data_IF_367440038248
#
_entry.id   IF_367440038248
#
_cell.length_a   1.000
_cell.length_b   1.000
_cell.length_c   1.000
_cell.angle_alpha   90.00
_cell.angle_beta   90.00
_cell.angle_gamma   90.00
#
_symmetry.space_group_name_H-M   'P 1'
#
loop_
_entity.id
_entity.type
_entity.pdbx_description
1 polymer ?
#
# COMPACT_ATOMS: atom_id res chain seq x y z
N UNK A 1 3.26 3.61 -11.74
CA UNK A 1 3.52 3.93 -10.42
C UNK A 1 4.63 4.41 -10.09
N UNK A 2 5.80 4.22 -10.38
CA UNK A 2 7.12 4.42 -9.95
C UNK A 2 8.04 4.21 -11.23
N UNK A 3 8.93 5.11 -11.10
CA UNK A 3 10.00 5.57 -11.92
C UNK A 3 10.55 4.14 -12.11
N UNK A 4 11.20 3.39 -11.48
CA UNK A 4 11.44 1.87 -11.67
C UNK A 4 10.61 0.85 -12.87
N UNK A 5 9.59 1.19 -12.24
CA UNK A 5 8.15 0.44 -13.65
C UNK A 5 8.21 1.54 -14.57
N UNK A 6 8.63 2.30 -15.32
CA UNK A 6 8.88 2.79 -16.25
C UNK A 6 9.80 2.85 -16.89
N UNK A 7 11.02 2.53 -16.10
CA UNK A 7 12.48 1.71 -16.39
C UNK A 7 12.35 0.54 -16.98
N UNK A 8 11.75 -0.38 -16.57
CA UNK A 8 11.51 -1.90 -16.70
C UNK A 8 10.46 -2.02 -18.24
N UNK A 9 9.95 -0.94 -18.37
CA UNK A 9 8.94 -0.81 -19.71
C UNK A 9 9.81 -0.48 -20.49
N UNK A 10 10.74 0.16 -20.50
CA UNK A 10 11.10 0.74 -21.44
C UNK A 10 12.15 -0.05 -21.99
N UNK A 11 13.36 -0.87 -20.73
CA UNK A 11 14.16 -1.47 -21.27
C UNK A 11 13.54 -3.03 -21.89
N UNK A 12 12.21 -3.40 -21.29
CA UNK A 12 11.60 -4.34 -22.29
C UNK A 12 11.23 -3.80 -23.63
N UNK A 13 10.55 -2.59 -23.70
CA UNK A 13 10.09 -2.90 -24.95
C UNK A 13 11.71 -2.43 -26.36
N UNK A 14 12.40 -1.48 -25.61
CA UNK A 14 14.02 -1.59 -26.20
C UNK A 14 14.62 -2.80 -26.66
N UNK A 15 14.15 -4.37 -26.04
CA UNK A 15 15.20 -5.40 -26.20
C UNK A 15 13.85 -6.21 -27.16
N UNK A 16 12.41 -6.14 -27.02
CA UNK A 16 11.76 -6.70 -27.42
C UNK A 16 11.10 -6.20 -28.69
N UNK A 17 11.33 -5.11 -29.57
CA UNK A 17 9.88 -4.38 -30.33
C UNK A 17 11.43 -3.60 -31.52
N UNK A 18 10.80 -4.02 -32.63
CA UNK A 18 11.90 -2.48 -33.05
C UNK A 18 11.44 -1.50 -33.11
N UNK A 19 12.02 -0.50 -32.32
CA UNK A 19 11.34 0.66 -32.01
C UNK A 19 12.27 1.78 -31.54
N UNK A 20 12.55 3.10 -31.68
CA UNK A 20 12.98 4.03 -30.82
C UNK A 20 13.11 4.43 -29.72
N UNK A 21 13.75 4.49 -28.55
CA UNK A 21 13.64 4.55 -27.33
C UNK A 21 14.47 5.81 -27.20
N UNK A 22 13.73 6.79 -26.72
CA UNK A 22 14.21 7.97 -26.10
C UNK A 22 14.34 7.87 -24.26
N UNK A 23 15.24 7.30 -23.92
CA UNK A 23 15.41 7.41 -22.46
C UNK A 23 15.75 8.49 -21.50
N UNK A 24 16.02 9.90 -22.18
CA UNK A 24 15.81 10.91 -21.68
C UNK A 24 14.39 11.73 -21.40
N UNK A 25 13.74 12.02 -22.96
CA UNK A 25 12.16 12.36 -22.46
C UNK A 25 11.29 10.86 -22.44
N UNK A 26 11.62 10.08 -21.48
CA UNK A 26 11.07 8.59 -21.55
C UNK A 26 10.06 7.96 -22.63
N UNK A 27 10.31 8.01 -24.01
CA UNK A 27 9.48 7.69 -24.70
C UNK A 27 9.45 6.62 -26.02
N UNK A 28 8.49 6.10 -26.42
CA UNK A 28 8.81 5.25 -27.51
C UNK A 28 8.15 5.38 -28.92
N UNK A 29 9.19 5.90 -30.17
CA UNK A 29 8.48 5.95 -31.52
C UNK A 29 8.61 4.42 -32.02
N UNK A 30 7.53 4.07 -32.72
CA UNK A 30 7.24 2.64 -33.45
C UNK A 30 5.99 3.10 -34.38
N UNK A 31 6.73 3.39 -36.03
CA UNK A 31 5.44 2.94 -37.03
C UNK A 31 4.66 4.38 -36.76
N UNK A 32 5.81 5.15 -36.84
CA UNK A 32 5.32 7.37 -36.67
C UNK A 32 4.78 7.34 -35.37
N UNK A 33 4.15 6.45 -34.37
CA UNK A 33 3.68 7.09 -33.16
C UNK A 33 4.36 6.77 -32.62
N UNK A 34 4.50 8.17 -31.03
CA UNK A 34 5.43 8.13 -30.36
C UNK A 34 4.39 7.96 -29.00
N UNK A 35 4.52 7.19 -28.36
CA UNK A 35 4.00 6.78 -26.52
C UNK A 35 4.57 7.75 -25.70
N UNK A 36 4.40 8.63 -24.85
CA UNK A 36 5.41 8.47 -23.65
C UNK A 36 5.07 7.37 -22.00
N UNK A 37 5.86 7.66 -21.45
CA UNK A 37 5.88 6.43 -20.32
C UNK A 37 6.41 7.42 -19.26
N UNK A 38 5.65 7.51 -18.07
CA UNK A 38 5.45 8.40 -16.98
C UNK A 38 4.98 8.12 -15.82
N UNK A 39 5.60 8.26 -14.48
CA UNK A 39 5.11 7.61 -13.41
C UNK A 39 4.10 8.21 -12.85
N UNK A 40 2.81 8.30 -12.24
CA UNK A 40 1.48 8.49 -12.16
C UNK A 40 1.42 7.60 -10.58
N UNK A 41 2.08 8.16 -9.88
CA UNK A 41 1.91 7.31 -7.77
C UNK A 41 0.37 7.31 -7.96
N UNK A 42 -0.37 6.44 -8.13
CA UNK A 42 -2.18 6.66 -7.33
C UNK A 42 -2.32 6.84 -5.75
N UNK A 43 -3.41 6.89 -5.35
CA UNK A 43 -3.48 7.77 -4.14
C UNK A 43 -5.23 7.36 -3.60
N UNK A 44 -5.47 8.31 -2.86
CA UNK A 44 -6.88 7.84 -2.18
C UNK A 44 -7.20 9.13 -1.80
N UNK A 45 -8.46 9.44 -1.64
CA UNK A 45 -9.35 10.50 -1.32
C UNK A 45 -9.39 10.33 0.44
N UNK A 46 -8.34 11.45 1.07
CA UNK A 46 -8.62 11.08 2.43
C UNK A 46 -9.32 11.67 3.29
N UNK A 47 -10.12 12.35 2.58
CA UNK A 47 -11.25 13.13 3.28
C UNK A 47 -12.54 11.31 3.67
N UNK A 48 -12.67 10.80 2.05
CA UNK A 48 -13.61 9.89 2.22
C UNK A 48 -13.13 8.63 3.44
N UNK A 49 -12.09 8.29 3.71
CA UNK A 49 -11.60 7.62 4.91
C UNK A 49 -11.95 7.69 6.38
N UNK A 50 -11.50 9.46 6.14
CA UNK A 50 -12.03 9.65 7.53
C UNK A 50 -13.89 9.62 7.97
N UNK A 51 -14.50 10.29 6.83
CA UNK A 51 -15.69 10.63 6.89
C UNK A 51 -16.21 8.96 6.93
N UNK A 52 -16.01 8.26 6.73
CA UNK A 52 -16.07 6.25 6.70
C UNK A 52 -16.07 6.05 8.20
N UNK A 53 -15.32 7.16 9.46
CA UNK A 53 -15.45 6.56 10.54
C UNK A 53 -16.88 6.44 10.83
N UNK A 54 -17.00 5.74 12.30
CA UNK A 54 -18.31 5.86 13.03
C UNK A 54 -18.43 7.19 13.64
N UNK A 55 -19.77 7.43 13.87
CA UNK A 55 -19.70 9.09 14.64
C UNK A 55 -19.42 8.57 15.82
N UNK A 56 -19.99 7.53 16.95
CA UNK A 56 -19.49 6.96 17.74
C UNK A 56 -18.92 5.70 17.74
N UNK A 57 -17.20 6.29 17.76
CA UNK A 57 -16.17 5.41 17.80
C UNK A 57 -16.39 4.82 19.30
N UNK A 58 -16.32 5.17 20.48
CA UNK A 58 -16.08 4.32 21.53
C UNK A 58 -17.25 3.00 21.85
N UNK A 59 -18.50 3.23 21.10
CA UNK A 59 -19.41 2.09 21.02
C UNK A 59 -18.74 1.27 19.93
N UNK A 60 -18.45 1.70 18.80
CA UNK A 60 -17.72 0.77 17.53
C UNK A 60 -16.66 -0.02 17.88
N UNK A 61 -16.07 0.97 18.51
CA UNK A 61 -14.93 -0.23 19.04
C UNK A 61 -15.27 -1.19 20.26
N UNK A 62 -15.75 -0.67 21.17
CA UNK A 62 -15.99 -2.20 22.28
C UNK A 62 -17.11 -3.20 21.19
N UNK A 63 -18.01 -3.09 20.11
CA UNK A 63 -18.87 -3.72 19.46
C UNK A 63 -17.88 -4.58 18.76
N UNK A 64 -16.76 -3.70 18.08
CA UNK A 64 -15.51 -4.56 17.59
C UNK A 64 -14.57 -5.97 18.43
N UNK A 65 -14.19 -5.07 19.37
CA UNK A 65 -13.56 -5.92 20.08
C UNK A 65 -14.47 -7.30 20.62
N UNK A 66 -15.92 -6.94 20.81
CA UNK A 66 -16.47 -7.65 21.42
C UNK A 66 -16.89 -9.06 20.40
N UNK A 67 -16.97 -8.85 18.92
CA UNK A 67 -17.53 -9.49 18.01
C UNK A 67 -16.02 -10.43 17.86
N UNK A 68 -14.94 -10.12 17.70
CA UNK A 68 -13.83 -10.84 17.58
C UNK A 68 -12.73 -10.88 18.54
N UNK A 69 -12.92 -10.43 19.90
CA UNK A 69 -12.96 -11.56 21.26
C UNK A 69 -11.29 -11.15 21.38
N UNK A 70 -11.19 -9.58 20.85
CA UNK A 70 -9.48 -9.24 21.16
C UNK A 70 -9.45 -8.22 22.06
N UNK A 71 -9.68 -8.40 23.16
CA UNK A 71 -9.61 -8.31 24.38
C UNK A 71 -9.23 -6.73 24.59
N UNK A 72 -8.35 -6.16 25.90
CA UNK A 72 -8.26 -4.87 26.01
C UNK A 72 -6.58 -4.47 25.58
N UNK A 73 -6.15 -5.22 24.56
CA UNK A 73 -4.22 -4.88 24.57
C UNK A 73 -4.74 -3.88 23.04
N UNK A 74 -3.54 -3.85 22.44
CA UNK A 74 -2.79 -2.67 21.83
C UNK A 74 -3.29 -4.13 20.07
N UNK A 75 -3.81 -3.03 19.21
CA UNK A 75 -4.12 -3.96 17.84
C UNK A 75 -3.20 -3.81 16.86
N UNK A 76 -2.42 -4.79 16.32
CA UNK A 76 -1.50 -5.11 15.59
C UNK A 76 -2.31 -5.38 14.32
N UNK A 77 -2.10 -4.32 12.85
CA UNK A 77 -3.22 -4.64 12.42
C UNK A 77 -2.66 -5.13 10.74
N UNK A 78 -3.36 -6.16 10.05
CA UNK A 78 -2.81 -6.11 8.69
C UNK A 78 -3.65 -6.07 7.32
N UNK A 79 -3.88 -5.74 6.62
CA UNK A 79 -5.36 -5.53 6.14
C UNK A 79 -4.88 -5.38 4.54
N UNK A 80 -4.98 -7.19 3.64
CA UNK A 80 -4.87 -7.26 2.49
C UNK A 80 -5.47 -8.40 2.07
N UNK A 81 -5.50 -8.43 0.30
CA UNK A 81 -5.94 -9.58 0.28
C UNK A 81 -4.83 -11.10 0.23
N UNK A 82 -5.93 -12.39 0.80
CA UNK A 82 -4.74 -13.06 0.75
C UNK A 82 -4.33 -13.79 -0.67
N UNK A 83 -2.97 -12.64 -0.90
CA UNK A 83 -2.19 -12.53 -2.21
C UNK A 83 -1.02 -13.19 -1.36
N UNK A 84 -0.16 -13.58 -2.61
CA UNK A 84 1.02 -14.19 -2.13
C UNK A 84 2.25 -13.15 -2.56
N UNK A 85 1.84 -12.05 -2.88
CA UNK A 85 2.74 -10.77 -3.21
C UNK A 85 2.49 -9.86 -1.49
N UNK A 86 1.56 -9.83 -0.96
CA UNK A 86 1.15 -9.27 0.37
C UNK A 86 2.19 -9.63 1.65
N UNK A 87 3.17 -10.04 1.52
CA UNK A 87 4.04 -10.75 2.70
C UNK A 87 3.35 -11.15 3.75
N UNK A 88 2.11 -11.69 4.11
CA UNK A 88 1.25 -12.37 4.53
C UNK A 88 2.15 -13.19 6.04
N UNK A 89 2.66 -14.55 4.95
CA UNK A 89 3.60 -15.80 5.63
C UNK A 89 4.75 -15.02 6.78
N UNK A 90 5.28 -13.69 5.73
CA UNK A 90 6.71 -13.14 6.64
C UNK A 90 6.03 -12.53 7.35
N UNK A 91 5.03 -11.59 7.23
CA UNK A 91 4.07 -10.95 8.59
C UNK A 91 4.42 -11.79 9.98
N UNK A 92 3.16 -13.31 9.63
CA UNK A 92 3.33 -14.16 10.72
C UNK A 92 4.47 -14.50 11.59
N UNK A 93 5.82 -14.76 10.71
CA UNK A 93 6.60 -15.48 11.11
C UNK A 93 7.64 -13.85 11.96
N UNK A 94 7.58 -13.02 11.88
CA UNK A 94 7.75 -11.50 12.47
C UNK A 94 7.08 -11.37 13.46
N UNK A 95 5.86 -11.64 13.99
CA UNK A 95 5.29 -12.06 14.98
C UNK A 95 5.42 -12.95 15.72
N UNK A 96 5.72 -14.25 15.29
CA UNK A 96 6.31 -15.48 15.81
C UNK A 96 7.62 -15.24 16.67
N UNK A 97 8.62 -14.42 15.95
CA UNK A 97 9.88 -14.19 16.45
C UNK A 97 10.10 -12.62 17.12
N UNK A 98 9.17 -12.02 16.93
CA UNK A 98 8.83 -10.86 18.19
C UNK A 98 8.56 -11.59 19.31
N UNK A 99 8.03 -11.94 19.75
CA UNK A 99 7.20 -13.10 20.69
C UNK A 99 8.18 -13.69 21.51
N UNK A 100 8.96 -14.25 20.92
CA UNK A 100 10.32 -15.09 20.84
C UNK A 100 11.29 -14.39 21.44
N UNK A 101 11.57 -13.17 20.78
CA UNK A 101 12.76 -12.07 21.39
C UNK A 101 12.19 -11.17 22.66
N UNK A 102 10.97 -11.04 22.59
CA UNK A 102 10.45 -9.92 23.87
C UNK A 102 9.13 -10.72 24.66
N UNK A 103 9.20 -11.84 25.41
CA UNK A 103 8.11 -12.56 25.70
C UNK A 103 7.31 -11.74 26.65
N UNK A 104 7.71 -10.35 26.88
CA UNK A 104 7.02 -9.91 27.95
C UNK A 104 6.07 -8.72 27.23
N UNK A 105 6.15 -9.05 25.36
CA UNK A 105 4.87 -8.32 24.50
C UNK A 105 3.75 -9.35 24.98
N UNK A 106 3.94 -10.60 25.46
CA UNK A 106 2.80 -11.89 25.30
C UNK A 106 1.43 -10.83 26.02
N UNK A 107 0.15 -11.43 25.66
CA UNK A 107 -0.61 -10.38 26.35
C UNK A 107 -0.84 -9.00 26.25
N UNK A 108 0.38 -8.60 25.49
CA UNK A 108 -0.07 -7.10 25.19
C UNK A 108 -0.33 -6.39 24.43
N UNK A 109 -0.10 -6.97 23.32
CA UNK A 109 -1.04 -6.95 21.66
C UNK A 109 -1.89 -8.03 21.58
N UNK A 110 -2.57 -7.75 20.06
CA UNK A 110 -3.04 -8.71 19.28
C UNK A 110 -2.87 -8.67 17.88
N UNK A 111 -2.38 -9.56 16.93
CA UNK A 111 -2.26 -9.25 15.43
C UNK A 111 -3.15 -9.79 15.00
N UNK A 112 -4.15 -8.33 14.34
CA UNK A 112 -5.01 -8.49 13.73
C UNK A 112 -5.06 -8.86 12.25
N UNK A 113 -4.88 -10.13 11.21
CA UNK A 113 -4.99 -9.83 10.51
C UNK A 113 -6.40 -10.08 9.37
N UNK A 114 -6.94 -9.10 8.53
CA UNK A 114 -7.78 -9.17 7.65
C UNK A 114 -7.69 -9.47 6.32
N UNK A 115 -8.60 -10.58 5.73
CA UNK A 115 -8.03 -10.46 4.58
C UNK A 115 -9.01 -11.85 4.13
N UNK A 116 -9.99 -11.42 3.22
CA UNK A 116 -11.10 -12.79 2.55
C UNK A 116 -9.97 -13.13 1.43
N UNK A 117 -10.64 -14.52 1.61
CA UNK A 117 -9.75 -15.39 0.64
C UNK A 117 -10.16 -14.82 -1.13
N UNK A 118 -9.02 -15.10 -1.77
CA UNK A 118 -8.83 -14.25 -3.14
C UNK A 118 -8.52 -15.66 -3.67
N UNK A 119 -9.54 -15.53 -5.19
CA UNK A 119 -9.07 -16.51 -6.14
C UNK A 119 -8.98 -18.07 -5.82
N UNK A 120 -9.48 -18.91 -4.87
CA UNK A 120 -9.55 -19.94 -4.48
C UNK A 120 -9.49 -20.75 -5.52
N UNK A 121 -9.93 -20.67 -6.73
CA UNK A 121 -9.53 -21.83 -7.72
C UNK A 121 -7.94 -21.79 -8.21
N UNK A 122 -7.07 -21.08 -8.02
CA UNK A 122 -5.58 -21.45 -8.27
C UNK A 122 -5.28 -21.82 -7.56
N UNK A 123 -4.74 -23.09 -7.75
CA UNK A 123 -4.17 -23.86 -7.00
C UNK A 123 -3.13 -23.03 -6.09
N UNK A 124 -1.73 -22.28 -6.67
CA UNK A 124 -1.42 -20.67 -5.25
C UNK A 124 -1.97 -20.21 -4.72
N UNK A 125 -2.78 -19.77 -4.81
CA UNK A 125 -3.44 -18.88 -3.69
C UNK A 125 -4.43 -20.40 -2.53
N UNK A 126 -5.00 -21.26 -2.80
CA UNK A 126 -5.39 -22.41 -2.15
C UNK A 126 -4.60 -22.77 -0.92
N UNK A 127 -2.91 -23.10 -1.54
CA UNK A 127 -1.84 -23.61 -0.59
C UNK A 127 -1.29 -22.08 0.31
N UNK A 128 -1.62 -20.90 -0.63
CA UNK A 128 -1.52 -19.81 0.47
C UNK A 128 -2.27 -19.91 1.77
N UNK A 129 -3.45 -20.10 1.69
CA UNK A 129 -4.45 -20.17 2.30
C UNK A 129 -4.44 -21.32 3.53
N UNK A 130 -4.22 -22.25 2.97
CA UNK A 130 -3.94 -23.46 3.93
C UNK A 130 -2.57 -22.98 4.98
N UNK A 131 -1.50 -22.52 4.06
CA UNK A 131 -0.15 -22.32 4.65
C UNK A 131 -0.45 -20.99 5.90
N UNK A 132 -1.23 -19.57 5.48
CA UNK A 132 -1.84 -18.67 6.40
C UNK A 132 -2.49 -19.36 8.02
N UNK A 133 -3.01 -20.60 7.57
CA UNK A 133 -4.28 -21.24 8.45
C UNK A 133 -3.49 -21.78 9.34
N UNK A 134 -2.26 -22.75 8.91
CA UNK A 134 -1.41 -23.47 9.67
C UNK A 134 -0.54 -22.83 10.35
N UNK A 135 -0.19 -21.52 9.99
CA UNK A 135 0.97 -20.32 10.91
C UNK A 135 0.03 -20.16 11.92
N UNK A 136 -1.00 -19.49 11.61
CA UNK A 136 -1.98 -18.43 12.81
C UNK A 136 -1.86 -19.71 13.85
N UNK A 137 -2.33 -21.19 13.34
CA UNK A 137 -2.84 -22.17 14.56
C UNK A 137 -1.36 -22.13 15.35
N UNK A 138 -0.24 -22.78 14.44
CA UNK A 138 1.21 -22.90 15.47
C UNK A 138 1.18 -21.98 16.36
N UNK A 139 1.32 -20.44 15.94
CA UNK A 139 1.86 -19.08 16.85
C UNK A 139 0.99 -19.19 17.67
N UNK A 140 -0.47 -19.36 17.38
CA UNK A 140 -1.33 -19.21 18.79
C UNK A 140 -1.18 -20.51 19.74
N UNK A 141 -0.75 -22.19 19.89
CA UNK A 141 -0.48 -22.88 19.92
C UNK A 141 0.65 -22.12 21.22
N UNK A 142 1.92 -21.85 20.24
CA UNK A 142 2.99 -21.77 21.02
C UNK A 142 3.15 -20.35 21.81
N UNK A 143 2.30 -19.41 21.60
CA UNK A 143 2.22 -17.73 22.18
C UNK A 143 1.30 -17.83 22.96
N UNK A 144 0.19 -18.61 22.74
CA UNK A 144 -1.12 -18.05 23.23
C UNK A 144 -1.73 -18.34 25.07
N UNK A 145 -2.53 -17.58 25.41
CA UNK A 145 -2.89 -17.87 26.91
C UNK A 145 -4.42 -18.13 26.86
N UNK A 146 -5.07 -19.01 27.55
CA UNK A 146 -6.11 -19.39 28.03
C UNK A 146 -7.48 -18.35 27.65
N UNK A 147 -7.14 -17.14 27.53
CA UNK A 147 -8.04 -16.07 27.63
C UNK A 147 -7.56 -14.77 26.09
N UNK A 148 -6.40 -15.53 25.80
CA UNK A 148 -5.41 -14.64 24.65
C UNK A 148 -5.14 -14.79 23.56
N UNK A 149 -5.08 -14.64 22.32
CA UNK A 149 -4.45 -15.14 20.80
C UNK A 149 -3.56 -14.53 20.33
N UNK A 150 -2.12 -14.74 19.99
CA UNK A 150 -1.01 -13.36 19.15
C UNK A 150 -1.48 -13.12 18.25
N UNK A 151 -2.22 -14.14 17.20
CA UNK A 151 -2.69 -13.67 16.31
C UNK A 151 -4.60 -13.94 15.91
N UNK A 152 -5.25 -13.32 15.51
CA UNK A 152 -6.47 -13.43 15.16
C UNK A 152 -6.92 -13.14 13.16
N UNK A 153 -6.78 -13.86 12.93
CA UNK A 153 -7.43 -14.09 11.37
C UNK A 153 -8.56 -14.03 11.06
N UNK A 154 -8.68 -13.06 10.40
CA UNK A 154 -10.25 -12.59 9.81
C UNK A 154 -10.21 -12.60 8.28
N UNK A 155 -11.16 -13.74 8.36
CA UNK A 155 -11.24 -14.78 6.61
C UNK A 155 -12.78 -13.87 6.50
N UNK A 156 -12.79 -12.72 7.02
CA UNK A 156 -14.00 -12.31 6.12
C UNK A 156 -14.41 -10.73 5.06
N UNK A 157 -14.82 -10.52 4.45
CA UNK A 157 -14.99 -9.38 3.82
C UNK A 157 -15.45 -8.06 5.12
N UNK A 158 -14.53 -6.71 4.74
CA UNK A 158 -14.50 -5.49 5.78
C UNK A 158 -15.32 -4.52 4.97
N UNK A 159 -16.10 -3.92 5.02
CA UNK A 159 -16.78 -2.59 4.70
C UNK A 159 -15.89 -1.54 4.30
N UNK A 160 -16.09 -0.53 4.14
CA UNK A 160 -15.41 0.69 4.06
C UNK A 160 -14.86 1.53 5.76
N UNK A 161 -16.25 1.50 6.35
CA UNK A 161 -16.76 1.70 8.05
C UNK A 161 -15.63 0.43 8.74
N UNK A 162 -15.76 -0.50 8.61
CA UNK A 162 -14.82 -1.85 9.29
C UNK A 162 -13.48 -1.55 9.09
N UNK A 163 -12.95 -1.28 7.66
CA UNK A 163 -11.55 -1.27 8.34
C UNK A 163 -11.17 0.31 8.58
N UNK A 164 -11.74 1.14 7.94
CA UNK A 164 -11.15 2.76 8.89
C UNK A 164 -11.62 2.26 10.79
N UNK A 165 -12.74 2.08 10.89
CA UNK A 165 -12.35 1.75 12.12
C UNK A 165 -10.76 0.87 12.84
N UNK A 166 -11.03 -0.55 12.14
CA UNK A 166 -10.02 -1.06 12.09
C UNK A 166 -8.58 -0.11 12.39
N UNK A 167 -8.11 0.55 11.62
CA UNK A 167 -7.12 1.63 11.37
C UNK A 167 -6.92 2.62 12.17
N UNK A 168 -8.10 3.08 12.99
CA UNK A 168 -8.53 4.03 13.68
C UNK A 168 -7.65 3.21 15.16
N UNK A 169 -8.59 2.09 15.20
CA UNK A 169 -7.89 1.32 16.87
C UNK A 169 -6.55 1.21 16.76
N UNK A 170 -6.10 0.78 15.50
CA UNK A 170 -4.82 -0.07 15.37
C UNK A 170 -3.28 1.19 16.25
N UNK A 171 -2.74 0.14 17.22
CA UNK A 171 -1.47 0.80 17.80
C UNK A 171 -0.36 0.98 16.59
N UNK A 172 -0.41 0.18 15.50
CA UNK A 172 1.01 -0.44 14.24
C UNK A 172 -0.02 -0.86 13.41
N UNK A 173 0.11 -0.54 11.87
CA UNK A 173 -0.17 -0.81 10.58
C UNK A 173 0.73 -1.35 10.23
N UNK A 174 0.84 -2.51 9.37
CA UNK A 174 1.88 -3.40 8.99
C UNK A 174 1.62 -3.83 7.50
N UNK A 175 2.43 -3.04 6.06
CA UNK A 175 2.10 -3.39 5.27
C UNK A 175 3.58 -3.80 4.44
N UNK A 176 3.58 -5.48 4.60
CA UNK A 176 4.57 -6.20 4.17
C UNK A 176 4.85 -6.66 2.92
N UNK A 177 4.32 -6.25 1.80
CA UNK A 177 4.50 -6.57 0.68
C UNK A 177 5.81 -6.58 0.06
N UNK A 178 5.62 -8.12 -0.81
CA UNK A 178 7.05 -8.82 -1.23
C UNK A 178 7.31 -7.67 -2.34
N UNK A 179 6.28 -7.30 -3.47
CA UNK A 179 6.48 -6.46 -4.00
C UNK A 179 4.91 -5.60 -4.45
N UNK A 180 4.79 -4.52 -4.30
CA UNK A 180 3.68 -4.23 -4.92
C UNK A 180 4.02 -2.50 -5.70
N UNK A 181 2.79 -2.14 -6.26
CA UNK A 181 2.92 -1.18 -6.92
C UNK A 181 2.82 0.01 -6.54
N UNK A 182 1.54 0.14 -5.56
CA UNK A 182 1.54 0.86 -4.77
C UNK A 182 0.49 0.23 -3.74
N UNK A 183 0.57 1.20 -2.13
CA UNK A 183 -0.25 0.06 -1.38
C UNK A 183 -1.03 1.20 -1.04
N UNK A 184 -2.14 1.07 -1.05
CA UNK A 184 -3.14 2.34 -0.60
C UNK A 184 -3.95 2.15 0.89
N UNK A 185 -3.70 0.52 1.34
CA UNK A 185 -3.68 0.48 2.71
C UNK A 185 -2.79 1.25 3.43
N UNK A 186 -1.56 1.38 3.04
CA UNK A 186 -0.66 2.84 3.84
C UNK A 186 -1.34 3.83 3.93
N UNK A 187 -1.56 4.56 2.83
CA UNK A 187 -2.16 5.81 2.95
C UNK A 187 -4.16 6.03 3.66
N UNK A 188 -4.44 4.88 3.37
CA UNK A 188 -5.47 4.70 4.04
C UNK A 188 -5.40 4.65 5.56
N UNK A 189 -4.73 3.87 6.03
CA UNK A 189 -4.30 3.80 7.45
C UNK A 189 -3.95 5.07 8.26
N UNK A 190 -2.66 5.75 7.31
CA UNK A 190 -2.42 7.12 7.68
C UNK A 190 -3.85 8.42 7.21
N UNK A 191 -4.44 8.18 6.69
CA UNK A 191 -5.55 9.09 6.59
C UNK A 191 -6.48 8.89 7.54
N UNK A 192 -7.08 7.88 8.31
CA UNK A 192 -7.56 6.85 9.23
C UNK A 192 -6.70 7.98 10.56
N UNK A 193 -5.85 8.06 10.82
CA UNK A 193 -5.37 8.57 12.26
C UNK A 193 -5.31 10.26 12.15
N UNK A 194 -7.03 10.84 12.13
CA UNK A 194 -6.72 11.90 12.34
C UNK A 194 -6.80 12.26 13.79
N UNK A 195 -6.03 11.35 14.90
CA UNK A 195 -5.64 11.62 16.30
C UNK A 195 -4.05 11.57 16.00
N UNK A 196 -3.32 11.27 15.04
CA UNK A 196 -2.13 11.22 14.60
C UNK A 196 -1.19 10.05 15.40
N UNK A 197 -1.68 9.52 16.43
CA UNK A 197 -1.53 7.89 16.46
C UNK A 197 -1.01 7.21 15.75
N UNK A 198 -0.39 6.12 16.24
CA UNK A 198 -0.22 5.03 15.42
C UNK A 198 1.01 4.66 14.91
N UNK A 199 1.30 3.63 14.59
CA UNK A 199 3.13 3.84 13.53
C UNK A 199 2.68 2.76 12.31
N UNK A 200 2.59 3.40 11.22
CA UNK A 200 3.50 2.40 9.90
C UNK A 200 4.64 1.64 9.93
N UNK A 201 4.43 0.86 9.46
CA UNK A 201 5.17 -0.30 8.99
C UNK A 201 5.64 -0.53 8.00
N UNK A 202 6.58 -0.68 6.92
CA UNK A 202 5.58 -0.50 5.67
C UNK A 202 6.99 -1.12 4.83
N UNK A 203 7.11 -1.81 3.87
CA UNK A 203 8.05 -2.12 3.04
C UNK A 203 8.72 -1.22 2.20
N UNK A 204 9.96 -1.44 1.90
CA UNK A 204 10.49 -0.70 0.75
C UNK A 204 10.00 -1.27 -0.50
N UNK A 205 9.57 -2.54 -1.08
CA UNK A 205 8.95 -3.41 -2.51
C UNK A 205 7.77 -2.17 -2.71
N UNK A 206 7.41 -1.35 -1.80
CA UNK A 206 5.83 -0.73 -2.02
C UNK A 206 6.37 0.57 -2.92
N UNK A 207 5.23 1.05 -3.69
CA UNK A 207 5.33 2.20 -4.24
C UNK A 207 5.59 3.08 -3.13
N UNK A 208 4.45 2.91 -1.95
CA UNK A 208 3.95 3.63 -1.01
C UNK A 208 5.59 4.27 -0.10
N UNK A 209 6.48 3.37 -0.30
CA UNK A 209 7.66 3.84 0.42
C UNK A 209 8.76 5.18 -0.02
N UNK A 210 8.32 5.30 -1.19
CA UNK A 210 8.98 6.44 -1.91
C UNK A 210 7.88 7.76 -1.32
N UNK A 211 6.47 7.87 -1.09
CA UNK A 211 5.88 8.88 -0.54
C UNK A 211 6.38 9.10 0.95
N UNK A 212 5.98 8.05 1.59
CA UNK A 212 5.78 7.74 3.20
C UNK A 212 6.95 7.46 3.76
N UNK A 213 7.78 8.28 3.83
CA UNK A 213 9.25 8.42 4.18
C UNK A 213 9.41 8.20 5.69
N UNK A 214 8.38 8.35 6.76
CA UNK A 214 8.12 8.93 7.87
C UNK A 214 7.94 7.46 8.36
N UNK A 215 7.26 6.57 7.69
CA UNK A 215 6.84 5.17 8.11
C UNK A 215 8.85 4.48 9.14
N UNK A 216 8.33 3.54 9.40
CA UNK A 216 9.53 2.48 10.01
C UNK A 216 9.73 1.43 8.30
N UNK A 217 10.28 1.64 7.97
CA UNK A 217 10.85 0.77 6.98
C UNK A 217 11.14 -0.60 7.33
N UNK A 218 10.84 -1.51 6.62
CA UNK A 218 10.98 -3.20 6.96
C UNK A 218 11.53 -3.87 5.76
N UNK A 219 12.01 -4.82 5.55
CA UNK A 219 12.61 -6.05 4.55
C UNK A 219 11.53 -6.71 5.42
N UNK A 220 10.70 -7.68 4.38
CA UNK A 220 9.90 -8.60 4.73
C UNK A 220 10.70 -9.92 5.12
N UNK A 221 11.77 -10.22 4.29
CA UNK A 221 12.61 -11.00 4.32
C UNK A 221 13.47 -11.15 5.44
N UNK A 222 13.62 -10.15 6.40
CA UNK A 222 14.68 -10.02 7.46
C UNK A 222 14.09 -10.38 8.19
N UNK A 223 13.40 -11.86 8.85
CA UNK A 223 12.56 -12.03 10.02
C UNK A 223 13.22 -11.25 11.72
N UNK A 224 14.14 -11.29 11.76
CA UNK A 224 14.53 -10.45 12.90
C UNK A 224 14.84 -8.87 12.76
N UNK A 225 14.96 -8.62 11.79
CA UNK A 225 14.96 -6.97 11.72
C UNK A 225 13.56 -6.60 11.36
N UNK A 226 12.37 -7.24 11.03
CA UNK A 226 11.04 -6.84 11.28
C UNK A 226 10.41 -7.10 12.36
N UNK A 227 10.69 -8.18 13.49
CA UNK A 227 10.50 -8.44 14.82
C UNK A 227 11.22 -7.23 15.23
N UNK A 228 12.17 -6.79 15.31
CA UNK A 228 13.08 -5.44 16.31
C UNK A 228 11.90 -4.02 15.81
N UNK A 229 11.42 -4.27 14.38
CA UNK A 229 10.94 -3.08 13.83
C UNK A 229 9.80 -2.81 14.66
N UNK A 230 8.86 -4.34 14.55
CA UNK A 230 7.04 -4.58 15.01
C UNK A 230 7.51 -3.99 17.23
N UNK A 231 8.48 -4.57 17.45
CA UNK A 231 8.77 -4.02 18.66
C UNK A 231 9.24 -2.69 18.96
N UNK A 232 9.93 -2.11 17.92
CA UNK A 232 9.88 -0.38 18.24
C UNK A 232 8.72 0.01 17.35
N UNK A 233 7.91 0.09 16.86
CA UNK A 233 7.04 0.15 17.08
C UNK A 233 5.26 0.40 17.60
N UNK A 234 5.71 -0.97 18.52
CA UNK A 234 4.66 -0.92 20.07
C UNK A 234 5.31 -0.29 21.51
N UNK A 235 6.53 0.33 21.01
CA UNK A 235 7.01 0.82 22.12
C UNK A 235 7.19 2.30 21.84
N UNK A 236 7.25 2.66 21.06
CA UNK A 236 6.92 3.98 20.02
C UNK A 236 6.53 5.30 21.27
N UNK A 237 7.06 6.32 21.01
CA UNK A 237 6.94 7.58 22.50
C UNK A 237 5.37 8.24 21.08
N UNK A 238 4.35 8.18 22.13
CA UNK A 238 3.02 8.97 21.56
C UNK A 238 3.79 10.54 20.33
N UNK A 239 4.64 10.67 21.44
CA UNK A 239 5.29 12.74 20.75
C UNK A 239 6.04 11.97 18.97
N UNK A 240 6.52 10.94 19.37
CA UNK A 240 7.61 10.42 17.85
C UNK A 240 6.29 9.70 16.85
N UNK A 241 5.37 9.15 17.46
CA UNK A 241 4.27 8.66 16.39
C UNK A 241 3.55 10.31 16.12
N UNK A 242 3.11 10.69 17.09
CA UNK A 242 2.92 12.23 16.29
C UNK A 242 3.30 13.22 15.05
N UNK A 243 4.55 13.29 15.32
CA UNK A 243 5.77 14.18 14.26
C UNK A 243 5.62 12.91 12.94
N UNK A 244 5.53 11.96 13.33
CA UNK A 244 5.59 10.76 11.91
C UNK A 244 4.79 10.78 11.00
N UNK A 245 3.50 10.70 11.69
CA UNK A 245 2.30 10.62 11.43
C UNK A 245 1.47 12.49 10.47
N UNK A 246 1.77 12.90 11.36
CA UNK A 246 1.55 14.53 10.96
C UNK A 246 2.44 14.89 9.55
N UNK A 247 3.47 14.43 9.16
CA UNK A 247 4.28 14.74 7.98
C UNK A 247 3.86 13.27 6.92
N UNK A 248 3.42 12.31 7.52
CA UNK A 248 2.70 11.44 6.68
C UNK A 248 1.56 11.93 6.16
N UNK A 249 0.62 12.01 6.98
CA UNK A 249 -0.97 12.81 7.02
C UNK A 249 -0.56 14.07 5.55
N UNK A 250 0.09 15.18 5.48
CA UNK A 250 0.29 16.24 5.10
C UNK A 250 0.62 15.94 3.70
N UNK A 251 1.61 14.19 3.12
CA UNK A 251 1.77 14.31 2.06
C UNK A 251 0.77 13.44 1.12
N UNK A 252 0.42 12.52 2.27
CA UNK A 252 -1.10 12.16 1.37
C UNK A 252 -2.17 13.07 1.22
N UNK A 253 -2.41 14.14 1.47
CA UNK A 253 -3.48 15.24 1.78
C UNK A 253 -3.11 15.71 0.41
N UNK A 254 -1.79 16.33 0.22
CA UNK A 254 -1.21 16.94 -0.89
C UNK A 254 -1.10 16.07 -1.76
N UNK A 255 -1.18 14.51 -1.98
CA UNK A 255 -0.88 13.63 -3.23
C UNK A 255 -1.79 13.22 -3.41
N UNK A 256 -3.16 13.42 -2.86
CA UNK A 256 -4.49 12.85 -2.90
C UNK A 256 -4.67 12.06 -4.39
N UNK A 257 -6.30 11.62 -4.69
CA UNK A 257 -6.35 10.85 -5.90
C UNK A 257 -7.07 12.10 -6.63
N UNK A 258 -7.60 13.14 -6.26
CA UNK A 258 -7.85 14.32 -7.27
C UNK A 258 -6.58 14.92 -8.10
N UNK A 259 -5.29 15.39 -7.04
CA UNK A 259 -4.02 16.05 -7.94
C UNK A 259 -3.88 14.49 -8.69
N UNK A 260 -3.88 13.29 -8.70
CA UNK A 260 -3.54 12.33 -9.08
C UNK A 260 -4.13 12.43 -10.64
N UNK A 261 -5.34 12.47 -10.49
CA UNK A 261 -5.91 12.28 -11.70
C UNK A 261 -6.10 13.90 -12.44
N UNK A 262 -6.01 15.06 -12.15
CA UNK A 262 -5.66 16.25 -12.45
C UNK A 262 -4.22 16.45 -13.19
N UNK A 263 -3.05 15.70 -12.82
CA UNK A 263 -1.93 15.51 -13.44
C UNK A 263 -1.77 14.64 -14.03
N UNK A 264 -2.51 13.20 -14.68
CA UNK A 264 -3.24 12.09 -15.52
C UNK A 264 -3.99 12.95 -16.52
N UNK A 265 -4.96 13.60 -16.25
CA UNK A 265 -5.89 13.76 -17.44
C UNK A 265 -5.43 15.55 -17.87
N UNK A 266 -4.24 16.31 -17.51
CA UNK A 266 -3.78 17.58 -18.17
C UNK A 266 -2.57 17.22 -18.46
N UNK A 267 -2.08 16.03 -18.69
CA UNK A 267 -0.98 15.88 -19.32
C UNK A 267 -0.96 14.77 -20.58
N UNK A 268 -2.20 14.59 -20.41
CA UNK A 268 -3.17 13.54 -21.69
C UNK A 268 -4.04 14.92 -22.73
N UNK A 269 -4.13 16.14 -21.90
CA UNK A 269 -4.70 16.82 -22.79
C UNK A 269 -3.67 17.75 -23.49
N UNK A 270 -2.33 18.02 -22.68
CA UNK A 270 -1.37 18.55 -23.44
C UNK A 270 -1.07 17.39 -24.57
N UNK A 271 -0.53 16.17 -24.86
CA UNK A 271 -0.32 15.60 -25.55
C UNK A 271 -1.32 15.50 -26.97
N UNK A 272 -2.48 15.91 -26.94
CA UNK A 272 -3.88 16.29 -27.55
C UNK A 272 -3.60 17.40 -28.40
N UNK A 273 -3.52 18.34 -27.34
CA UNK A 273 -2.90 19.73 -28.26
C UNK A 273 -1.69 20.13 -29.05
N UNK A 274 -0.65 18.95 -28.49
CA UNK A 274 0.71 18.93 -29.31
C UNK A 274 0.55 18.36 -30.35
N UNK A 275 -0.02 17.18 -30.45
CA UNK A 275 -0.56 16.66 -31.51
C UNK A 275 -0.97 17.13 -32.90
N UNK A 276 -2.27 17.96 -32.19
CA UNK A 276 -3.25 19.17 -32.79
C UNK A 276 -2.52 20.04 -33.32
N UNK A 277 -1.40 20.68 -33.24
CA UNK A 277 -0.58 21.94 -33.01
C UNK A 277 0.39 21.40 -34.62
N UNK A 278 0.72 19.57 -34.57
CA UNK A 278 1.37 19.69 -34.84
C UNK A 278 1.12 18.94 -36.45
N UNK A 279 0.02 19.10 -36.60
CA UNK A 279 -0.74 18.15 -37.51
C UNK A 279 -1.31 19.56 -38.38
N UNK A 280 -1.34 20.69 -37.46
CA UNK A 280 -1.67 21.75 -38.34
C UNK A 280 -0.43 22.44 -39.28
N UNK A 281 0.43 22.34 -38.38
CA UNK A 281 1.88 22.69 -39.14
C UNK A 281 2.30 22.02 -40.38
N UNK A 282 1.98 20.85 -40.50
CA UNK A 282 2.53 19.50 -41.50
C UNK A 282 1.27 19.96 -42.84
N UNK A 283 -0.27 20.25 -42.48
CA UNK A 283 -0.97 20.65 -43.24
C UNK A 283 -0.48 21.95 -43.87
N UNK A 284 0.18 22.96 -43.21
CA UNK A 284 0.48 24.55 -43.76
C UNK A 284 1.93 24.47 -44.97
N UNK A 285 3.02 23.25 -44.67
CA UNK A 285 4.00 23.08 -45.40
C UNK A 285 3.65 22.62 -46.56
N UNK A 286 2.86 21.56 -46.46
CA UNK A 286 2.23 20.80 -47.75
C UNK A 286 1.37 21.55 -48.26
N UNK A 287 0.78 22.79 -47.83
CA UNK A 287 0.06 23.62 -48.94
C UNK A 287 0.95 24.69 -49.64
N UNK A 288 2.06 25.15 -48.71
CA UNK A 288 3.09 25.96 -49.00
C UNK A 288 3.73 25.21 -50.61
N UNK A 289 4.44 23.72 -50.42
CA UNK A 289 4.66 23.57 -51.11
C UNK A 289 4.35 22.65 -52.25
N UNK A 290 2.68 22.67 -52.38
CA UNK A 290 2.02 22.77 -53.72
C UNK A 290 1.71 24.42 -54.63
N UNK A 291 1.75 25.10 -53.59
CA UNK A 291 2.08 26.74 -54.30
C UNK A 291 3.57 27.31 -54.86
N UNK A 292 4.86 26.51 -54.66
CA UNK A 292 5.49 26.50 -55.47
C UNK A 292 6.12 25.53 -57.08
N UNK A 293 5.08 25.06 -56.82
CA UNK A 293 4.90 23.94 -58.21
C UNK A 293 3.98 24.69 -59.38
N UNK A 294 3.50 26.15 -59.40
CA UNK A 294 2.80 26.87 -60.49
C UNK A 294 3.25 27.69 -60.87
#
# INVERSE_FOLDING_TARGET
HIQYHCNNFLETVDRGLECKVDLEHFSVTRGGHTTLVRPYPISIAPEMVTAALPANLTWAEARFRRRFRLGNVALVVGVDRADYTKGIPERFAAVDRLLTLFPELRGKFTFVQVGAPSRVHIPAYRRLNEELARQVDEINWRHGQLTWRPIVFLNEHFDAEQVALLYRMAAVCVVSSLHDGMNLVAKEFVAARDDLQGVLVLSPFTGAARELTDALLVNPYAVDEFAEALHRALTMPVEEQQQRMRRMRAQVEENNIYRWAGTLLSQVARLASDRAAASLLEGEMADQSAGELV
#
